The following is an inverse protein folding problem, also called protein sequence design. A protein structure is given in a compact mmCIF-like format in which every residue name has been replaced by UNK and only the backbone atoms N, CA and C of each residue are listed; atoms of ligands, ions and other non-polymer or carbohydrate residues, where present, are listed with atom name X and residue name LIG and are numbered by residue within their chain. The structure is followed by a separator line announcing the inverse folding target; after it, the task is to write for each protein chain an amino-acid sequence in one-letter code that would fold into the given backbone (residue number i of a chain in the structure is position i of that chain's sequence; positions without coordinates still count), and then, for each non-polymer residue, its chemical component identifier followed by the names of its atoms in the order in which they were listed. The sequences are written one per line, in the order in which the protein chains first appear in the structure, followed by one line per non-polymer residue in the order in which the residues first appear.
data_IF_521025702775
#
_entry.id   IF_521025702775
#
_cell.length_a   1.000
_cell.length_b   1.000
_cell.length_c   1.000
_cell.angle_alpha   90.00
_cell.angle_beta   90.00
_cell.angle_gamma   90.00
#
_symmetry.space_group_name_H-M   'P 1'
#
loop_
_entity.id
_entity.type
_entity.pdbx_description
1 polymer ?
#
# COMPACT_ATOMS: atom_id res chain seq x y z
N UNK A 1 15.78 -29.97 12.33
CA UNK A 1 15.31 -29.90 13.97
C UNK A 1 15.13 -28.57 14.81
N UNK A 2 16.47 -27.81 15.22
CA UNK A 2 16.37 -26.76 16.13
C UNK A 2 14.98 -25.98 15.42
N UNK A 3 14.97 -25.80 14.24
CA UNK A 3 14.09 -24.68 13.82
C UNK A 3 12.79 -25.12 13.73
N UNK A 4 12.12 -26.34 13.43
CA UNK A 4 11.04 -26.94 13.78
C UNK A 4 10.64 -26.99 15.23
N UNK A 5 11.85 -27.31 16.04
CA UNK A 5 11.51 -26.72 17.61
C UNK A 5 10.96 -25.70 17.76
N UNK A 6 11.96 -24.87 17.52
CA UNK A 6 11.61 -23.42 17.86
C UNK A 6 9.98 -23.27 17.27
N UNK A 7 9.61 -23.18 16.02
CA UNK A 7 8.37 -22.90 15.34
C UNK A 7 6.82 -23.94 16.54
N UNK A 8 7.42 -24.90 16.80
CA UNK A 8 6.80 -25.62 17.48
C UNK A 8 6.25 -24.95 19.09
N UNK A 9 7.33 -24.12 19.61
CA UNK A 9 7.39 -23.26 21.03
C UNK A 9 6.50 -22.18 20.27
N UNK A 10 6.75 -21.62 19.25
CA UNK A 10 6.16 -20.20 18.28
C UNK A 10 4.84 -20.43 18.14
N UNK A 11 4.09 -21.45 18.03
CA UNK A 11 2.76 -21.72 17.67
C UNK A 11 2.56 -21.43 16.24
N UNK A 12 3.70 -21.54 15.55
CA UNK A 12 3.60 -21.07 14.14
C UNK A 12 4.75 -21.24 13.00
N UNK A 13 4.90 -21.17 11.91
CA UNK A 13 6.19 -21.59 11.27
C UNK A 13 6.52 -20.53 10.65
N UNK A 14 8.14 -20.49 11.22
CA UNK A 14 9.01 -18.99 10.62
C UNK A 14 9.46 -19.62 9.29
N UNK A 15 9.43 -18.72 7.94
CA UNK A 15 9.73 -18.34 7.30
C UNK A 15 10.93 -17.74 6.82
N UNK A 16 11.47 -17.14 7.90
CA UNK A 16 12.72 -16.25 7.84
C UNK A 16 13.38 -16.32 9.33
N UNK A 17 14.70 -15.78 9.59
CA UNK A 17 15.22 -15.70 10.45
C UNK A 17 14.57 -14.06 10.88
N UNK A 18 13.41 -13.34 11.81
CA UNK A 18 12.58 -12.72 12.16
C UNK A 18 13.60 -11.74 12.67
N UNK A 19 15.08 -11.93 13.73
CA UNK A 19 15.92 -11.02 14.43
C UNK A 19 16.55 -10.38 14.00
N UNK A 20 16.84 -10.98 11.88
CA UNK A 20 17.69 -10.56 11.26
C UNK A 20 17.19 -9.12 10.28
N UNK A 21 15.79 -8.66 10.74
CA UNK A 21 15.40 -7.85 10.32
C UNK A 21 14.95 -6.55 10.98
N UNK A 22 15.04 -5.54 11.24
CA UNK A 22 14.23 -4.38 12.09
C UNK A 22 14.24 -2.80 11.21
N UNK A 23 13.21 -2.96 11.26
CA UNK A 23 12.26 -1.94 10.59
C UNK A 23 12.87 -0.68 10.80
N UNK A 24 13.33 0.65 10.26
CA UNK A 24 13.83 1.35 10.14
C UNK A 24 15.73 1.41 10.32
N UNK A 25 15.48 0.09 9.83
CA UNK A 25 17.68 0.07 10.14
C UNK A 25 18.17 -0.74 8.70
N UNK A 26 17.15 -1.87 8.90
CA UNK A 26 18.02 -2.32 7.52
C UNK A 26 16.46 -3.16 6.69
N UNK A 27 15.18 -2.63 6.97
CA UNK A 27 14.21 -2.74 6.52
C UNK A 27 13.50 -1.35 6.27
N UNK A 28 13.06 -1.11 5.22
CA UNK A 28 11.38 0.43 5.32
C UNK A 28 12.77 1.24 5.92
N UNK A 29 14.08 1.40 4.89
CA UNK A 29 15.07 2.86 5.64
C UNK A 29 15.25 4.01 4.63
N UNK A 30 13.94 4.24 3.86
CA UNK A 30 13.48 5.41 3.32
C UNK A 30 12.76 6.18 4.03
N UNK A 31 13.70 7.63 4.55
CA UNK A 31 13.10 8.50 5.81
C UNK A 31 11.94 9.08 5.02
N UNK A 32 10.68 9.07 6.31
CA UNK A 32 9.23 9.31 5.56
C UNK A 32 8.67 9.56 7.45
N UNK A 33 7.76 10.00 7.03
CA UNK A 33 7.19 10.92 8.52
C UNK A 33 4.98 10.48 8.39
N UNK A 34 4.40 9.78 9.11
CA UNK A 34 3.03 9.92 8.91
C UNK A 34 2.07 11.14 9.56
N UNK A 35 1.65 11.31 8.53
CA UNK A 35 1.05 12.62 8.23
C UNK A 35 -0.64 13.08 8.96
N UNK A 36 -0.85 11.11 8.51
CA UNK A 36 -2.44 11.51 8.90
C UNK A 36 -2.76 9.69 9.52
N UNK A 37 -3.93 9.22 10.15
CA UNK A 37 -3.68 8.27 10.66
C UNK A 37 -5.41 8.45 10.85
N UNK A 38 -5.93 7.24 10.37
CA UNK A 38 -7.66 6.75 11.41
C UNK A 38 -6.86 4.72 11.10
N UNK A 39 -8.50 4.72 11.21
CA UNK A 39 -8.57 3.12 11.72
C UNK A 39 -8.20 2.03 10.57
N UNK A 40 -7.86 2.62 9.44
CA UNK A 40 -8.04 1.45 8.33
C UNK A 40 -6.18 1.71 8.01
N UNK A 41 -6.00 3.02 8.37
CA UNK A 41 -4.39 3.19 7.33
C UNK A 41 -4.11 4.69 8.03
N UNK A 42 -2.66 4.70 7.91
CA UNK A 42 -1.25 5.54 8.12
C UNK A 42 -1.19 6.54 6.87
N UNK A 43 -1.25 7.15 6.96
CA UNK A 43 -0.57 8.09 5.35
C UNK A 43 0.79 8.53 5.85
N UNK A 44 1.87 7.73 5.31
CA UNK A 44 3.04 8.15 5.30
C UNK A 44 3.72 8.92 4.12
N UNK A 45 4.27 10.28 3.85
CA UNK A 45 4.86 11.05 3.24
C UNK A 45 6.38 11.12 3.84
N UNK A 46 6.95 10.75 2.51
CA UNK A 46 8.23 10.53 2.77
C UNK A 46 9.05 11.52 2.06
N UNK A 47 10.22 11.83 2.68
CA UNK A 47 11.30 12.65 2.43
C UNK A 47 12.04 12.83 1.37
N UNK A 48 11.94 13.99 0.51
CA UNK A 48 12.42 14.40 -1.05
C UNK A 48 13.68 14.04 -0.92
N UNK A 49 14.48 13.13 -1.66
CA UNK A 49 15.72 13.22 -1.91
C UNK A 49 16.15 14.26 -3.11
N UNK A 50 15.54 14.75 -3.66
CA UNK A 50 16.36 15.82 -4.75
C UNK A 50 15.79 17.39 -4.26
N UNK A 51 16.24 18.44 -4.73
CA UNK A 51 16.49 19.64 -4.13
C UNK A 51 14.87 20.31 -4.76
N UNK A 52 14.32 19.83 -5.19
CA UNK A 52 13.20 20.18 -6.16
C UNK A 52 12.02 19.07 -6.73
N UNK A 53 10.85 18.86 -6.36
CA UNK A 53 9.89 17.91 -6.54
C UNK A 53 9.21 18.57 -7.23
N UNK A 54 8.34 17.87 -8.36
CA UNK A 54 7.43 17.70 -9.11
C UNK A 54 6.01 18.35 -8.33
N UNK A 55 5.52 19.22 -8.94
CA UNK A 55 4.53 19.99 -8.37
C UNK A 55 3.29 19.10 -8.28
N UNK A 56 2.76 17.61 -9.40
CA UNK A 56 1.83 16.94 -8.74
C UNK A 56 2.44 16.29 -7.58
N UNK A 57 1.74 15.46 -6.67
CA UNK A 57 2.42 14.73 -5.83
C UNK A 57 2.13 13.49 -6.41
N UNK A 58 2.68 12.70 -5.97
CA UNK A 58 2.52 10.57 -6.49
C UNK A 58 1.92 10.19 -5.02
N UNK A 59 0.69 9.25 -5.37
CA UNK A 59 0.51 8.64 -4.10
C UNK A 59 0.38 6.97 -4.48
N UNK A 60 0.76 6.42 -3.82
CA UNK A 60 0.94 4.92 -3.43
C UNK A 60 0.09 4.29 -2.77
N UNK A 61 -0.60 3.19 -3.73
CA UNK A 61 -1.01 2.07 -2.96
C UNK A 61 -1.15 0.89 -2.83
N UNK A 62 -0.28 0.41 -1.69
CA UNK A 62 0.16 -0.68 -1.87
C UNK A 62 -0.95 -1.88 -1.43
N UNK A 63 -0.59 -2.89 -2.07
CA UNK A 63 -1.65 -4.39 -1.36
C UNK A 63 -2.14 -4.04 0.03
N UNK A 64 -3.31 -4.27 0.03
CA UNK A 64 -3.99 -4.84 1.90
C UNK A 64 -3.45 -5.73 2.67
N UNK A 65 -3.01 -6.78 1.96
CA UNK A 65 -2.68 -7.79 2.23
C UNK A 65 -0.83 -8.40 2.97
N UNK A 66 -0.28 -6.93 2.42
CA UNK A 66 1.16 -6.80 2.51
C UNK A 66 1.41 -5.58 3.68
N UNK A 67 2.87 -5.58 4.11
CA UNK A 67 3.25 -4.19 4.96
C UNK A 67 3.45 -3.48 4.11
N UNK A 68 3.47 -2.01 3.68
CA UNK A 68 3.73 -1.37 3.74
C UNK A 68 5.21 -1.07 2.95
N UNK A 69 5.78 -1.67 3.64
CA UNK A 69 7.98 -1.81 2.92
C UNK A 69 7.88 -2.70 1.95
N UNK A 70 6.75 -3.22 1.57
CA UNK A 70 7.16 -4.62 0.49
C UNK A 70 7.70 -3.67 -1.30
N UNK A 71 7.25 -2.25 -0.89
CA UNK A 71 7.71 -1.40 -1.50
C UNK A 71 8.67 -0.46 -1.36
N UNK A 72 9.61 -1.06 -0.07
CA UNK A 72 10.68 -0.08 0.87
C UNK A 72 11.77 -0.95 1.03
N UNK A 73 11.82 -2.36 0.61
CA UNK A 73 12.77 -3.20 1.51
C UNK A 73 14.18 -2.73 1.84
N UNK A 74 15.09 -2.06 1.41
CA UNK A 74 16.43 -1.76 1.46
C UNK A 74 16.69 -0.80 0.43
N UNK A 75 17.87 -0.34 0.53
CA UNK A 75 18.72 0.51 -0.17
C UNK A 75 18.75 0.57 -1.80
N UNK A 76 18.89 -0.78 -1.78
CA UNK A 76 19.60 -0.96 -3.48
C UNK A 76 17.71 -1.70 -4.13
N UNK A 77 16.96 -2.06 -3.38
CA UNK A 77 15.83 -2.68 -3.34
C UNK A 77 14.34 -1.75 -3.28
N UNK A 78 14.44 -0.52 -3.09
CA UNK A 78 13.25 0.08 -2.89
C UNK A 78 12.69 0.83 -4.10
N UNK A 79 11.62 0.66 -4.37
CA UNK A 79 10.47 1.13 -5.47
C UNK A 79 10.32 3.02 -5.02
N UNK A 80 10.35 2.62 -3.69
CA UNK A 80 9.76 4.37 -2.74
C UNK A 80 10.98 5.34 -3.37
N UNK A 81 12.36 4.88 -2.64
CA UNK A 81 13.39 5.31 -3.15
C UNK A 81 13.64 5.85 -4.59
N UNK A 82 13.61 5.08 -5.35
CA UNK A 82 13.96 5.34 -6.72
C UNK A 82 12.64 6.28 -7.25
N UNK A 83 11.60 6.17 -6.91
CA UNK A 83 10.86 7.37 -7.48
C UNK A 83 10.92 8.81 -6.69
N UNK A 84 10.91 8.74 -5.28
CA UNK A 84 12.35 9.91 -4.72
C UNK A 84 13.44 10.95 -5.25
N UNK A 85 14.09 9.62 -6.43
CA UNK A 85 15.49 10.31 -6.42
C UNK A 85 15.36 10.91 -8.27
N UNK A 86 14.09 10.30 -8.65
CA UNK A 86 13.41 11.12 -10.11
C UNK A 86 12.66 12.29 -9.09
N UNK A 87 12.42 12.43 -8.30
CA UNK A 87 11.99 14.20 -8.27
C UNK A 87 10.40 13.76 -7.97
N UNK A 88 10.17 12.96 -7.28
CA UNK A 88 8.25 12.82 -6.98
C UNK A 88 8.18 13.39 -5.65
N UNK A 89 7.44 14.02 -5.48
CA UNK A 89 6.57 14.48 -4.10
C UNK A 89 5.74 12.94 -3.79
N UNK A 90 6.39 11.65 -2.70
CA UNK A 90 5.90 10.53 -2.84
C UNK A 90 5.11 10.57 -1.28
N UNK A 91 4.01 9.57 -1.38
CA UNK A 91 2.99 9.64 -0.17
C UNK A 91 2.78 8.14 -0.36
N UNK A 92 2.62 7.12 0.83
CA UNK A 92 2.01 6.32 0.79
C UNK A 92 1.27 5.39 1.74
N UNK A 93 0.48 4.69 1.58
CA UNK A 93 -0.36 4.14 2.24
C UNK A 93 -0.24 3.06 3.19
N UNK A 94 0.15 3.13 4.39
CA UNK A 94 0.44 1.77 5.77
C UNK A 94 -1.26 1.59 5.89
N UNK A 95 -1.22 -0.10 5.52
CA UNK A 95 -2.61 -0.41 5.63
C UNK A 95 -2.66 -1.00 7.21
N UNK A 96 -3.42 -0.64 7.86
CA UNK A 96 -3.54 -1.79 9.46
C UNK A 96 -3.01 -3.00 8.85
N UNK A 97 -3.00 -3.94 10.21
CA UNK A 97 -2.70 -4.91 10.54
C UNK A 97 -4.24 -5.21 11.41
N UNK A 98 -5.31 -5.81 10.50
CA UNK A 98 -6.48 -6.57 11.17
C UNK A 98 -6.22 -6.95 12.89
N UNK A 99 -6.98 -6.45 13.90
CA UNK A 99 -6.71 -7.19 15.14
C UNK A 99 -8.26 -7.63 15.39
N UNK A 100 -9.13 -8.31 16.19
CA UNK A 100 -10.48 -8.07 16.70
C UNK A 100 -10.60 -7.79 16.99
N UNK A 101 -10.70 -5.90 17.37
CA UNK A 101 -11.45 -4.96 16.88
C UNK A 101 -11.76 -4.20 15.56
N UNK A 102 -10.69 -4.62 14.64
CA UNK A 102 -10.61 -3.93 12.88
C UNK A 102 -11.67 -5.01 12.30
N UNK A 103 -11.87 -6.32 12.65
CA UNK A 103 -12.52 -7.85 12.87
C UNK A 103 -13.97 -7.05 12.00
N UNK A 104 -14.43 -5.66 12.56
CA UNK A 104 -16.28 -4.96 12.24
C UNK A 104 -15.53 -4.15 10.52
N UNK A 105 -14.22 -3.88 10.28
CA UNK A 105 -14.26 -3.19 9.07
C UNK A 105 -14.40 -4.11 7.67
N UNK A 106 -15.52 -3.06 6.94
CA UNK A 106 -16.18 -3.53 5.99
C UNK A 106 -14.77 -2.78 4.44
N UNK A 107 -14.58 -3.91 3.49
CA UNK A 107 -14.41 -2.97 2.07
C UNK A 107 -14.84 -2.08 2.17
N UNK A 108 -15.64 -1.19 2.18
CA UNK A 108 -16.37 0.18 1.59
C UNK A 108 -15.38 0.95 3.02
N UNK A 109 -14.94 0.65 4.16
CA UNK A 109 -14.32 1.68 5.08
C UNK A 109 -13.13 1.74 4.82
N UNK A 110 -12.22 0.53 3.45
CA UNK A 110 -10.81 0.27 3.08
C UNK A 110 -10.83 1.31 1.59
N UNK A 111 -12.11 1.87 0.97
CA UNK A 111 -12.13 2.41 0.37
C UNK A 111 -12.00 3.82 0.52
N UNK A 112 -13.59 3.88 1.25
CA UNK A 112 -13.49 5.41 1.85
C UNK A 112 -12.71 6.42 2.92
N UNK A 113 -12.56 5.29 3.78
CA UNK A 113 -11.29 5.98 4.99
C UNK A 113 -9.82 5.48 4.47
N UNK A 114 -9.64 4.66 3.82
CA UNK A 114 -8.75 4.36 3.32
C UNK A 114 -7.99 5.70 1.92
N UNK A 115 -8.67 4.74 0.70
CA UNK A 115 -8.38 5.28 -0.46
C UNK A 115 -8.57 6.80 -0.47
N UNK A 116 -9.87 7.39 -1.24
CA UNK A 116 -10.54 8.11 -0.91
C UNK A 116 -9.66 9.24 0.39
N UNK A 117 -9.90 9.19 1.31
CA UNK A 117 -9.14 9.82 2.70
C UNK A 117 -8.04 10.16 2.13
N UNK A 118 -6.97 9.12 1.40
CA UNK A 118 -5.73 9.76 1.69
C UNK A 118 -5.91 10.39 0.29
N UNK A 119 -6.38 10.22 -0.52
CA UNK A 119 -6.30 11.56 -1.93
C UNK A 119 -6.67 12.95 -1.68
N UNK A 120 -7.90 12.99 -0.80
CA UNK A 120 -7.87 14.12 -0.10
C UNK A 120 -6.91 14.59 1.23
N UNK A 121 -6.53 13.93 1.96
CA UNK A 121 -5.30 14.20 2.46
C UNK A 121 -3.93 14.85 1.81
N UNK A 122 -3.93 14.35 0.88
CA UNK A 122 -2.67 14.58 -0.03
C UNK A 122 -3.06 15.55 -0.87
N UNK A 123 -4.26 16.14 -1.37
CA UNK A 123 -4.46 17.71 -1.94
C UNK A 123 -4.58 18.40 -1.36
N UNK A 124 -5.29 18.60 -0.13
CA UNK A 124 -5.04 19.47 0.97
C UNK A 124 -3.50 20.08 1.73
N UNK A 125 -2.88 18.87 2.13
CA UNK A 125 -1.32 18.82 2.06
C UNK A 125 -0.19 19.39 1.37
N UNK A 126 -0.79 19.37 -0.06
CA UNK A 126 -0.17 19.39 -1.17
C UNK A 126 -0.61 20.77 -2.22
N UNK A 127 -2.05 21.40 -1.67
CA UNK A 127 -2.80 22.52 -2.57
C UNK A 127 -2.68 22.10 -4.10
N UNK A 128 -2.26 20.63 -4.80
CA UNK A 128 -2.59 20.45 -5.81
C UNK A 128 -3.64 19.72 -5.74
N UNK A 129 -4.59 20.10 -7.17
CA UNK A 129 -5.66 19.74 -7.93
C UNK A 129 -5.95 18.40 -7.98
N UNK A 130 -4.69 17.68 -8.49
CA UNK A 130 -4.74 16.38 -9.00
C UNK A 130 -3.24 15.50 -8.62
N UNK A 131 -2.89 14.58 -9.01
CA UNK A 131 -1.91 13.43 -8.35
C UNK A 131 -1.68 12.53 -9.29
N UNK A 132 -0.61 11.85 -9.53
CA UNK A 132 -0.32 10.56 -10.25
C UNK A 132 -0.18 9.58 -9.25
N UNK A 133 -1.66 8.42 -9.31
CA UNK A 133 -1.82 7.62 -8.35
C UNK A 133 -0.90 6.04 -9.08
N UNK A 134 -0.48 5.12 -7.93
CA UNK A 134 0.59 4.13 -8.29
C UNK A 134 -0.48 3.08 -7.41
N UNK A 135 -1.20 1.59 -8.26
CA UNK A 135 -1.81 0.82 -7.44
C UNK A 135 -0.59 -0.16 -7.42
N UNK A 136 -0.52 -0.91 -6.79
CA UNK A 136 0.10 -2.45 -7.02
C UNK A 136 -1.10 -3.81 -6.47
N UNK A 137 -1.06 -4.58 -7.59
CA UNK A 137 -1.71 -5.79 -7.02
C UNK A 137 -3.25 -5.09 -6.72
N UNK A 138 -3.64 -5.93 -5.24
CA UNK A 138 -5.28 -5.52 -4.60
C UNK A 138 -5.40 -4.07 -4.84
N UNK A 139 -4.11 -3.39 -4.08
CA UNK A 139 -4.47 -2.09 -3.99
C UNK A 139 -4.19 -1.10 -5.20
N UNK A 140 -4.38 -1.66 -6.53
CA UNK A 140 -4.74 -1.11 -7.83
C UNK A 140 -6.01 -1.70 -8.07
N UNK A 141 -6.53 -2.87 -7.68
CA UNK A 141 -8.14 -2.73 -8.11
C UNK A 141 -8.84 -1.87 -7.21
N UNK A 142 -8.24 -1.69 -5.99
CA UNK A 142 -9.01 -1.11 -4.69
C UNK A 142 -9.14 0.58 -5.67
N UNK A 143 -8.27 1.38 -5.90
CA UNK A 143 -7.63 1.85 -6.35
C UNK A 143 -8.67 2.73 -7.74
N UNK A 144 -8.68 1.64 -8.62
CA UNK A 144 -10.41 1.74 -9.80
C UNK A 144 -11.30 2.09 -8.62
N UNK A 145 -11.43 1.00 -8.07
CA UNK A 145 -13.01 0.89 -7.12
C UNK A 145 -12.93 3.11 -6.82
N UNK A 146 -11.97 2.95 -5.94
CA UNK A 146 -12.40 4.44 -5.21
C UNK A 146 -12.45 5.63 -6.35
N UNK A 147 -11.56 5.41 -7.34
CA UNK A 147 -11.63 6.07 -8.61
C UNK A 147 -12.91 6.23 -9.14
N UNK A 148 -13.46 5.15 -9.41
CA UNK A 148 -15.04 5.33 -9.70
C UNK A 148 -16.05 5.78 -8.90
N UNK A 149 -15.84 5.05 -7.75
CA UNK A 149 -16.98 6.67 -6.81
C UNK A 149 -16.64 7.58 -6.49
N UNK A 150 -15.10 7.70 -6.89
CA UNK A 150 -14.98 9.42 -6.53
C UNK A 150 -15.60 10.50 -8.04
N UNK A 151 -15.25 9.53 -9.32
CA UNK A 151 -16.07 9.95 -10.05
C UNK A 151 -17.40 10.06 -10.02
N UNK A 152 -17.98 9.21 -9.81
CA UNK A 152 -19.64 9.21 -9.85
C UNK A 152 -20.18 10.46 -9.09
N UNK A 153 -19.06 10.68 -7.80
CA UNK A 153 -19.24 11.83 -6.74
C UNK A 153 -19.00 13.41 -7.60
N UNK A 154 -18.36 13.42 -8.70
CA UNK A 154 -18.36 14.32 -9.61
C UNK A 154 -16.92 14.87 -9.30
N UNK A 155 -15.69 13.46 -8.45
CA UNK A 155 -14.26 14.13 -8.48
C UNK A 155 -13.31 13.30 -9.57
N UNK A 156 -12.90 13.88 -9.44
CA UNK A 156 -11.26 13.53 -10.57
C UNK A 156 -9.90 13.80 -9.86
N UNK A 157 -9.50 13.16 -8.72
CA UNK A 157 -8.12 13.49 -8.09
C UNK A 157 -7.09 12.82 -9.44
N UNK A 158 -7.26 11.67 -10.12
CA UNK A 158 -6.02 11.35 -10.90
C UNK A 158 -6.04 11.65 -12.45
N UNK A 159 -4.82 12.40 -12.32
CA UNK A 159 -4.27 12.83 -13.72
C UNK A 159 -3.42 11.91 -14.42
N UNK A 160 -2.77 10.43 -13.67
CA UNK A 160 -2.45 9.02 -14.16
C UNK A 160 -2.71 8.50 -13.02
N UNK A 161 -2.97 7.09 -13.51
CA UNK A 161 -3.03 6.02 -12.83
C UNK A 161 -2.02 4.86 -13.79
N UNK A 162 -1.27 4.51 -12.70
CA UNK A 162 -0.53 3.16 -12.79
C UNK A 162 -0.48 1.81 -12.02
N UNK A 163 -0.90 0.80 -12.71
CA UNK A 163 -1.34 -0.27 -12.14
C UNK A 163 0.03 -1.23 -12.44
N UNK A 164 0.65 -1.78 -11.38
CA UNK A 164 1.64 -2.88 -11.19
C UNK A 164 0.77 -3.89 -10.47
N UNK A 165 0.92 -4.93 -11.60
CA UNK A 165 0.93 -6.31 -11.41
C UNK A 165 -1.08 -6.28 -11.11
N UNK A 166 -1.79 -5.89 -11.87
CA UNK A 166 -3.54 -5.46 -11.17
C UNK A 166 -4.02 -6.58 -12.10
N UNK A 167 -5.05 -7.50 -11.44
CA UNK A 167 -6.14 -7.78 -12.10
C UNK A 167 -7.37 -7.08 -11.86
N UNK A 168 -8.06 -6.52 -13.09
CA UNK A 168 -9.08 -5.76 -13.31
C UNK A 168 -10.77 -6.85 -13.69
N UNK A 169 -10.15 -7.85 -14.50
CA UNK A 169 -11.43 -8.43 -14.67
C UNK A 169 -10.87 -10.01 -14.12
N UNK A 170 -12.06 -10.80 -13.25
CA UNK A 170 -11.82 -11.90 -12.47
C UNK A 170 -12.78 -13.13 -13.46
N UNK A 171 -12.99 -12.80 -14.01
CA UNK A 171 -14.06 -13.73 -15.18
C UNK A 171 -13.27 -14.54 -15.79
N UNK A 172 -11.82 -15.03 -16.09
CA UNK A 172 -10.47 -15.49 -16.00
C UNK A 172 -9.91 -15.65 -15.10
N UNK A 173 -9.37 -16.25 -14.04
CA UNK A 173 -8.15 -16.58 -12.97
C UNK A 173 -7.38 -17.26 -13.49
N UNK A 174 -7.36 -17.56 -15.10
CA UNK A 174 -6.16 -18.68 -15.31
C UNK A 174 -6.17 -19.57 -14.32
N UNK A 175 -4.68 -19.86 -14.37
CA UNK A 175 -4.53 -21.54 -13.85
C UNK A 175 -4.78 -21.97 -11.89
N UNK A 176 -5.13 -20.21 -11.52
CA UNK A 176 -4.94 -20.54 -10.16
C UNK A 176 -6.46 -20.81 -9.75
N UNK A 177 -7.22 -20.27 -10.46
CA UNK A 177 -8.64 -21.39 -10.51
C UNK A 177 -9.04 -22.70 -10.40
N UNK A 178 -7.92 -23.10 -11.06
CA UNK A 178 -7.92 -25.08 -10.47
C UNK A 178 -7.24 -25.24 -9.01
N UNK A 179 -7.15 -24.21 -8.59
CA UNK A 179 -6.71 -24.48 -6.93
C UNK A 179 -7.85 -24.01 -5.90
N UNK A 180 -9.09 -23.31 -6.39
CA UNK A 180 -9.96 -23.34 -5.44
C UNK A 180 -11.12 -23.63 -6.27
N UNK A 181 -11.36 -24.83 -4.38
CA UNK A 181 -12.64 -25.61 -4.76
C UNK A 181 -13.50 -25.58 -3.59
N UNK A 182 -14.58 -25.91 -3.74
CA UNK A 182 -15.63 -25.76 -2.11
C UNK A 182 -15.13 -26.07 -1.34
N UNK A 183 -14.11 -27.05 -0.95
CA UNK A 183 -13.20 -27.78 0.03
C UNK A 183 -12.22 -26.86 0.69
N UNK A 184 -11.97 -26.05 -0.17
CA UNK A 184 -10.94 -24.68 0.08
C UNK A 184 -11.73 -23.01 0.56
N UNK A 185 -12.88 -23.34 0.50
CA UNK A 185 -13.46 -22.12 0.90
C UNK A 185 -14.46 -22.83 2.01
#
# INVERSE_FOLDING_TARGET
INNLLNDMKKGRISMTDESAFEIGKNLATTEGSVIYQNEVMQLIQYKPLTEKVGSRPMLVIPPSINKYYIMDLGPDNSLIRYMLEQGNNVFLISWVNPTDPQCKLTFDNFIENGIIKAAHIVQEVTGSKDMNMHGFCVGGAMTCIALAVMKARGENPAASLTLLTTMLDYSDTGDIGLLIDSAFL
#
